data_IF_634750437338
#
_entry.id   IF_634750437338
#
_cell.length_a   1.000
_cell.length_b   1.000
_cell.length_c   1.000
_cell.angle_alpha   90.00
_cell.angle_beta   90.00
_cell.angle_gamma   90.00
#
_symmetry.space_group_name_H-M   'P 1'
#
loop_
_entity.id
_entity.type
_entity.pdbx_description
1 polymer ?
#
# COMPACT_ATOMS: atom_id res chain seq x y z
N UNK A 1 1.98 -10.97 -11.90
CA UNK A 1 2.30 -11.06 -10.22
C UNK A 1 3.26 -11.39 -9.46
N UNK A 2 4.09 -11.23 -10.01
CA UNK A 2 5.51 -12.32 -9.62
C UNK A 2 6.51 -11.55 -9.41
N UNK A 3 5.76 -9.88 -8.78
CA UNK A 3 6.83 -9.34 -7.28
C UNK A 3 6.56 -9.55 -6.21
N UNK A 4 7.71 -9.61 -5.66
CA UNK A 4 8.20 -10.23 -4.44
C UNK A 4 7.65 -9.64 -3.25
N UNK A 5 7.71 -8.13 -3.21
CA UNK A 5 7.22 -7.00 -2.35
C UNK A 5 5.81 -7.52 -1.92
N UNK A 6 5.02 -7.42 -3.13
CA UNK A 6 3.52 -7.58 -3.16
C UNK A 6 3.09 -9.13 -3.01
N UNK A 7 4.09 -9.88 -3.03
CA UNK A 7 3.65 -11.26 -2.75
C UNK A 7 4.22 -11.80 -1.18
N UNK A 8 4.71 -11.05 -0.48
CA UNK A 8 5.43 -10.91 0.94
C UNK A 8 4.54 -9.79 1.70
N UNK A 9 3.90 -8.83 1.07
CA UNK A 9 2.83 -7.87 1.76
C UNK A 9 1.66 -9.00 2.03
N UNK A 10 1.14 -9.15 0.97
CA UNK A 10 0.33 -10.60 1.01
C UNK A 10 0.41 -11.88 2.10
N UNK A 11 1.62 -12.40 2.02
CA UNK A 11 1.98 -13.19 3.01
C UNK A 11 1.51 -12.74 4.73
N UNK A 12 1.99 -11.51 4.68
CA UNK A 12 2.06 -11.10 5.73
C UNK A 12 0.36 -10.78 6.51
N UNK A 13 0.04 -10.01 5.44
CA UNK A 13 -1.98 -10.04 5.66
C UNK A 13 -2.53 -11.47 6.20
N UNK A 14 -2.33 -12.76 5.32
CA UNK A 14 -2.42 -13.97 5.49
C UNK A 14 -2.26 -14.53 6.74
N UNK A 15 -1.19 -14.14 7.04
CA UNK A 15 -1.09 -14.54 8.49
C UNK A 15 -1.79 -14.23 9.51
N UNK A 16 -2.80 -13.14 9.36
CA UNK A 16 -4.18 -12.55 10.28
C UNK A 16 -4.82 -13.39 9.95
N UNK A 17 -5.34 -14.41 8.84
CA UNK A 17 -6.45 -14.98 8.74
C UNK A 17 -7.28 -13.93 7.40
N UNK A 18 -6.64 -12.72 7.12
CA UNK A 18 -7.47 -12.31 6.09
C UNK A 18 -7.95 -12.91 5.03
N UNK A 19 -9.08 -12.63 4.08
CA UNK A 19 -8.82 -12.84 2.50
C UNK A 19 -8.16 -11.44 1.93
N UNK A 20 -6.98 -12.42 1.13
CA UNK A 20 -6.12 -10.94 0.16
C UNK A 20 -7.08 -11.35 -1.17
N UNK A 21 -7.12 -10.09 -1.86
CA UNK A 21 -7.08 -10.04 -3.35
C UNK A 21 -6.02 -9.44 -3.82
N UNK A 22 -5.11 -9.95 -4.83
CA UNK A 22 -4.50 -9.21 -5.78
C UNK A 22 -4.91 -9.62 -7.15
N UNK A 23 -4.37 -8.31 -7.67
CA UNK A 23 -5.02 -8.16 -9.47
C UNK A 23 -3.57 -7.64 -10.34
N UNK A 24 -3.37 -7.04 -11.12
CA UNK A 24 -2.94 -6.72 -12.18
C UNK A 24 -3.79 -5.19 -12.79
N UNK A 25 -3.39 -4.17 -12.84
CA UNK A 25 -3.56 -3.29 -13.72
C UNK A 25 -4.09 -3.41 -14.74
N UNK A 26 -4.78 -2.86 -15.69
CA UNK A 26 -4.90 -3.08 -16.64
C UNK A 26 -3.32 -2.90 -17.85
N UNK A 27 -3.56 -3.66 -19.04
CA UNK A 27 -2.19 -3.33 -19.51
C UNK A 27 -1.29 -4.62 -18.99
N UNK A 28 -1.27 -4.68 -17.87
CA UNK A 28 -0.26 -5.82 -17.30
C UNK A 28 -0.52 -7.03 -16.98
N UNK A 29 0.52 -8.58 -17.53
CA UNK A 29 0.26 -9.40 -17.48
C UNK A 29 -0.25 -9.73 -18.38
N UNK A 30 -2.07 -10.57 -18.00
CA UNK A 30 -2.82 -10.84 -18.74
C UNK A 30 -3.83 -10.11 -18.40
N UNK A 31 -4.03 -8.89 -17.72
CA UNK A 31 -5.15 -7.94 -17.84
C UNK A 31 -5.10 -6.92 -19.32
N UNK A 32 -6.81 -7.22 -19.66
CA UNK A 32 -6.49 -6.29 -20.67
C UNK A 32 -6.24 -4.87 -20.62
N UNK A 33 -6.96 -4.11 -21.59
CA UNK A 33 -6.46 -2.32 -21.96
C UNK A 33 -4.88 -1.80 -22.02
N UNK A 34 -5.28 -0.72 -21.81
CA UNK A 34 -3.65 0.08 -21.63
C UNK A 34 -3.31 0.56 -20.48
N UNK A 35 -2.53 0.44 -20.09
CA UNK A 35 -1.22 1.47 -18.97
C UNK A 35 -2.27 3.29 -19.14
N UNK A 36 -2.67 3.68 -18.40
CA UNK A 36 -3.44 5.16 -18.28
C UNK A 36 -2.72 5.89 -17.11
N UNK A 37 -1.55 5.93 -16.78
CA UNK A 37 -1.32 6.90 -15.84
C UNK A 37 -1.50 7.31 -14.61
N UNK A 38 -2.17 5.82 -13.98
CA UNK A 38 -3.06 5.88 -13.32
C UNK A 38 -4.37 6.65 -13.43
N UNK A 39 -4.80 6.98 -14.37
CA UNK A 39 -6.42 7.61 -14.33
C UNK A 39 -6.87 6.01 -14.32
N UNK A 40 -7.24 5.51 -15.18
CA UNK A 40 -7.71 3.90 -15.68
C UNK A 40 -7.38 3.13 -14.07
N UNK A 41 -6.23 2.96 -13.97
CA UNK A 41 -5.69 2.45 -12.79
C UNK A 41 -6.12 2.65 -11.58
N UNK A 42 -7.04 3.46 -11.53
CA UNK A 42 -7.74 4.09 -10.29
C UNK A 42 -9.36 3.07 -10.13
N UNK A 43 -9.61 3.24 -11.68
CA UNK A 43 -11.12 2.29 -11.83
C UNK A 43 -10.58 1.03 -11.53
N UNK A 44 -9.65 0.07 -11.63
CA UNK A 44 -9.40 -1.18 -11.59
C UNK A 44 -9.37 -1.26 -10.07
N UNK A 45 -8.79 0.05 -9.30
CA UNK A 45 -9.40 -0.07 -8.02
C UNK A 45 -10.20 -0.46 -7.55
N UNK A 46 -11.46 0.17 -8.35
CA UNK A 46 -12.73 0.54 -7.59
C UNK A 46 -13.25 -0.36 -7.78
N UNK A 47 -12.82 -1.30 -8.94
CA UNK A 47 -13.94 -2.75 -9.48
C UNK A 47 -13.26 -3.33 -8.36
N UNK A 48 -12.06 -3.28 -7.78
CA UNK A 48 -11.68 -4.36 -6.80
C UNK A 48 -12.05 -3.98 -5.67
N UNK A 49 -12.30 -3.01 -4.98
CA UNK A 49 -13.36 -2.76 -3.85
C UNK A 49 -14.94 -3.07 -4.16
N UNK A 50 -14.75 -2.72 -5.08
CA UNK A 50 -16.63 -3.68 -5.20
C UNK A 50 -16.94 -5.06 -5.30
N UNK A 51 -15.89 -5.53 -6.00
CA UNK A 51 -15.52 -7.25 -5.83
C UNK A 51 -15.94 -7.33 -4.27
N UNK A 52 -14.48 -7.19 -3.92
CA UNK A 52 -14.64 -7.48 -1.83
C UNK A 52 -15.54 -6.85 -1.62
N UNK A 53 -16.56 -6.10 -1.68
CA UNK A 53 -17.31 -5.66 -0.81
C UNK A 53 -18.63 -6.59 -0.83
N UNK A 54 -19.22 -6.82 -2.00
CA UNK A 54 -20.37 -7.70 -2.86
C UNK A 54 -19.48 -9.33 -2.42
N UNK A 55 -18.59 -9.61 -2.05
CA UNK A 55 -17.99 -11.32 -1.71
C UNK A 55 -17.92 -11.24 0.07
N UNK A 56 -17.48 -10.19 0.31
CA UNK A 56 -16.88 -10.60 1.73
C UNK A 56 -17.68 -9.64 2.79
N UNK A 57 -18.26 -7.86 2.44
CA UNK A 57 -18.75 -7.29 3.11
C UNK A 57 -18.00 -6.97 4.77
N UNK A 58 -16.70 -6.89 4.18
CA UNK A 58 -16.21 -6.27 5.58
C UNK A 58 -15.01 -5.30 5.37
N UNK A 59 -15.06 -4.25 6.34
CA UNK A 59 -14.17 -3.39 6.28
C UNK A 59 -12.72 -3.45 5.41
N UNK A 60 -12.12 -2.70 4.37
CA UNK A 60 -11.18 -3.63 3.31
C UNK A 60 -9.62 -2.35 3.55
N UNK A 61 -8.36 -2.84 4.07
CA UNK A 61 -7.34 -2.81 4.66
C UNK A 61 -6.47 -2.72 3.02
N UNK A 62 -6.53 -1.70 2.41
CA UNK A 62 -5.22 -1.41 1.22
C UNK A 62 -3.99 -1.51 1.81
N UNK A 63 -3.53 -1.98 0.52
CA UNK A 63 -1.90 -2.35 0.53
C UNK A 63 -1.62 -2.37 -0.72
N UNK A 64 -0.73 -1.30 -1.07
CA UNK A 64 0.23 -0.83 -2.30
C UNK A 64 1.74 -0.91 -2.11
N UNK A 65 2.36 -1.18 -3.32
CA UNK A 65 3.76 -1.19 -3.73
C UNK A 65 3.65 -0.13 -4.95
N UNK A 66 5.01 0.83 -4.91
CA UNK A 66 5.64 1.90 -6.26
C UNK A 66 4.09 2.30 -6.93
N UNK A 67 4.15 2.52 -8.21
CA UNK A 67 2.89 2.75 -8.72
C UNK A 67 1.52 2.50 -8.14
N UNK A 68 1.60 1.64 -7.92
CA UNK A 68 0.18 0.55 -7.00
C UNK A 68 0.15 1.14 -5.77
N UNK A 69 1.50 1.71 -5.31
CA UNK A 69 0.84 2.37 -3.44
C UNK A 69 0.62 3.66 -4.30
N UNK A 70 1.22 4.49 -4.85
CA UNK A 70 0.74 6.42 -5.36
C UNK A 70 -1.05 6.16 -5.87
N UNK A 71 -1.02 5.14 -6.72
CA UNK A 71 -2.38 5.12 -7.29
C UNK A 71 -3.41 4.81 -6.33
N UNK A 72 -3.04 3.76 -5.40
CA UNK A 72 -3.94 3.58 -4.69
C UNK A 72 -4.32 4.52 -2.97
N UNK A 73 -3.06 5.10 -2.84
CA UNK A 73 -3.44 6.07 -1.93
C UNK A 73 -4.49 7.16 -1.91
N UNK A 74 -3.96 7.84 -3.40
CA UNK A 74 -5.07 8.69 -3.83
C UNK A 74 -7.10 8.06 -4.08
N UNK A 75 -6.74 6.82 -4.64
CA UNK A 75 -8.17 6.19 -4.56
C UNK A 75 -8.55 5.88 -3.37
N UNK A 76 -7.76 5.28 -2.72
CA UNK A 76 -8.37 4.76 -1.09
C UNK A 76 -8.37 5.91 0.09
N UNK A 77 -7.76 6.80 0.51
CA UNK A 77 -8.13 7.77 0.90
C UNK A 77 -9.36 8.29 1.01
N UNK A 78 -9.82 8.06 -0.14
CA UNK A 78 -11.74 8.75 0.09
C UNK A 78 -12.50 7.85 0.16
N UNK A 79 -12.02 6.66 -0.50
CA UNK A 79 -13.41 5.38 0.01
C UNK A 79 -13.77 5.36 0.99
N UNK A 80 -14.59 5.25 1.24
CA UNK A 80 -15.65 4.32 3.36
C UNK A 80 -15.40 3.43 3.24
N UNK A 81 -15.46 2.51 2.03
CA UNK A 81 -14.52 0.41 2.74
C UNK A 81 -13.22 0.51 2.73
N UNK A 82 -12.44 1.69 2.74
CA UNK A 82 -11.27 1.78 3.27
C UNK A 82 -11.00 2.19 4.33
N UNK A 83 -10.79 1.50 5.12
CA UNK A 83 -10.02 1.85 6.88
C UNK A 83 -8.72 1.38 7.06
N UNK A 84 -8.04 1.31 6.13
CA UNK A 84 -6.28 1.66 6.67
C UNK A 84 -5.49 1.53 5.25
N UNK A 85 -4.47 1.88 5.22
CA UNK A 85 -3.61 2.51 4.06
C UNK A 85 -1.88 1.63 4.30
N UNK A 86 -1.56 1.17 3.63
CA UNK A 86 -0.07 0.01 3.37
C UNK A 86 0.49 1.02 2.65
N UNK A 87 1.28 1.70 2.38
CA UNK A 87 2.18 2.34 1.04
C UNK A 87 3.99 1.74 1.31
N UNK A 88 4.18 0.76 0.26
CA UNK A 88 5.31 -0.01 0.41
C UNK A 88 6.28 0.88 -0.92
N UNK A 89 7.32 1.40 -0.76
CA UNK A 89 8.19 1.87 -1.62
C UNK A 89 7.19 2.64 -2.36
N UNK A 90 6.80 4.28 -1.31
CA UNK A 90 5.66 4.83 -2.59
C UNK A 90 7.01 6.13 -2.99
N UNK A 91 6.72 5.86 -3.97
CA UNK A 91 7.52 7.07 -5.81
C UNK A 91 7.01 8.29 -4.95
N UNK A 92 8.45 9.00 -4.81
CA UNK A 92 7.86 10.34 -4.30
C UNK A 92 9.37 11.18 -5.59
N UNK A 93 9.96 10.74 -6.62
CA UNK A 93 11.14 11.68 -7.23
C UNK A 93 11.41 10.36 -8.11
N UNK A 94 10.43 10.32 -9.37
CA UNK A 94 10.53 9.48 -10.80
C UNK A 94 10.93 10.05 -11.84
N UNK A 95 11.73 9.95 -13.06
CA UNK A 95 12.22 11.66 -13.72
C UNK A 95 11.05 11.17 -14.83
N UNK A 96 10.17 11.98 -15.18
CA UNK A 96 9.08 12.32 -16.01
C UNK A 96 7.73 12.06 -15.19
N UNK A 97 7.66 11.81 -14.57
CA UNK A 97 6.28 12.13 -13.54
C UNK A 97 6.53 12.32 -12.08
N UNK A 98 5.44 13.51 -12.04
CA UNK A 98 5.19 14.12 -11.03
C UNK A 98 4.15 13.06 -9.88
N UNK A 99 4.49 13.18 -9.09
CA UNK A 99 3.72 12.49 -7.87
C UNK A 99 3.21 13.52 -6.75
N UNK A 100 1.75 13.67 -6.53
CA UNK A 100 1.25 14.82 -5.98
C UNK A 100 0.42 13.98 -4.99
N UNK A 101 1.19 13.85 -3.20
CA UNK A 101 0.16 13.38 -2.41
C UNK A 101 -0.23 14.12 -1.36
N UNK A 102 -0.76 16.09 -1.67
CA UNK A 102 -1.50 16.95 -0.88
C UNK A 102 -2.84 16.61 -0.53
N UNK A 103 -3.29 15.53 -0.92
CA UNK A 103 -4.64 14.63 -0.38
C UNK A 103 -4.69 13.69 0.84
N UNK A 104 -3.18 13.80 1.17
CA UNK A 104 -3.03 13.13 2.56
C UNK A 104 -3.09 13.77 3.66
N UNK A 105 -3.32 15.09 3.22
CA UNK A 105 -3.32 15.95 4.63
C UNK A 105 -4.78 15.90 5.32
N UNK A 106 -5.87 15.24 4.54
CA UNK A 106 -7.18 15.55 4.81
C UNK A 106 -7.48 13.52 5.09
N UNK A 107 -6.77 12.65 4.94
CA UNK A 107 -6.62 11.64 4.82
C UNK A 107 -6.42 11.32 6.50
N UNK A 108 -7.75 10.68 6.92
CA UNK A 108 -7.29 10.14 8.67
C UNK A 108 -7.77 9.03 8.98
N UNK A 109 -7.32 7.93 7.71
CA UNK A 109 -6.94 7.06 7.86
C UNK A 109 -6.03 6.33 8.19
N UNK A 110 -5.51 5.34 9.45
CA UNK A 110 -4.37 5.13 9.62
C UNK A 110 -3.75 4.25 8.21
N UNK A 111 -2.36 5.40 8.43
CA UNK A 111 -1.79 4.41 7.35
C UNK A 111 -0.24 4.26 7.78
N UNK A 112 0.35 3.39 6.87
CA UNK A 112 1.66 3.14 7.28
C UNK A 112 2.25 2.95 5.77
N UNK A 113 3.80 3.78 5.78
CA UNK A 113 4.47 3.84 4.67
C UNK A 113 5.96 3.10 5.40
N UNK A 114 6.36 2.63 4.22
CA UNK A 114 7.46 1.56 4.45
C UNK A 114 8.39 1.76 3.00
N UNK A 115 9.60 2.20 3.44
CA UNK A 115 10.43 1.92 2.16
C UNK A 115 11.66 1.85 2.61
N UNK A 116 12.54 1.63 1.45
CA UNK A 116 13.73 1.32 2.01
C UNK A 116 15.02 2.85 2.05
N UNK A 117 15.74 3.09 2.82
CA UNK A 117 16.48 4.34 2.74
C UNK A 117 17.48 4.82 1.49
N UNK A 118 17.86 3.94 0.49
CA UNK A 118 18.65 3.41 -0.55
C UNK A 118 17.25 3.46 -1.55
N UNK A 119 15.92 3.28 -1.10
CA UNK A 119 15.30 3.47 -2.21
C UNK A 119 15.75 4.89 -3.70
N UNK A 120 15.97 4.94 -4.66
CA UNK A 120 16.06 6.04 -5.59
C UNK A 120 14.90 6.36 -6.23
N UNK A 121 13.67 6.06 -6.21
CA UNK A 121 12.34 6.45 -6.49
C UNK A 121 11.81 7.46 -5.04
N UNK A 122 12.23 6.72 -3.98
CA UNK A 122 11.63 7.46 -2.93
C UNK A 122 12.86 7.90 -2.24
N UNK A 123 13.45 8.46 -2.11
CA UNK A 123 14.39 9.07 -1.22
C UNK A 123 14.12 9.48 -0.22
N UNK A 124 14.70 9.25 1.13
CA UNK A 124 14.15 9.10 1.99
C UNK A 124 14.02 10.44 2.82
N UNK A 125 14.09 12.00 2.50
CA UNK A 125 14.37 13.22 2.99
C UNK A 125 12.85 13.39 1.87
N UNK A 126 12.59 13.14 1.15
CA UNK A 126 11.18 13.45 0.06
C UNK A 126 10.41 12.88 0.58
N UNK A 127 10.52 11.41 0.88
CA UNK A 127 9.44 10.43 1.55
C UNK A 127 9.07 11.45 2.93
N UNK A 128 10.03 11.57 3.91
CA UNK A 128 9.63 12.85 4.61
C UNK A 128 9.08 13.55 5.02
N UNK A 129 9.26 14.44 3.94
CA UNK A 129 8.67 15.55 3.51
C UNK A 129 7.22 15.15 3.67
N UNK A 130 6.40 14.07 2.17
CA UNK A 130 5.14 13.67 2.10
C UNK A 130 4.85 13.48 3.64
N UNK A 131 5.49 12.56 4.13
CA UNK A 131 4.91 11.77 5.68
C UNK A 131 4.86 12.61 6.62
N UNK A 132 5.62 14.22 6.76
CA UNK A 132 5.22 14.84 7.80
C UNK A 132 3.52 15.66 7.54
N UNK A 133 3.49 15.89 6.08
CA UNK A 133 1.65 16.72 5.81
C UNK A 133 1.40 15.73 6.02
N UNK A 134 1.41 14.35 5.84
CA UNK A 134 -0.11 13.65 6.23
C UNK A 134 -0.63 13.83 7.72
N UNK A 135 -2.43 13.38 7.78
CA UNK A 135 -3.27 13.38 8.72
C UNK A 135 -2.23 12.11 9.32
N UNK A 136 -2.57 12.12 10.84
CA UNK A 136 -2.92 11.12 11.74
C UNK A 136 -3.82 10.49 11.43
N UNK A 137 -3.60 9.04 12.17
CA UNK A 137 -3.09 8.36 12.31
C UNK A 137 -1.72 8.01 11.27
N UNK A 138 -0.51 8.00 11.50
CA UNK A 138 0.57 7.83 10.90
C UNK A 138 1.76 7.25 11.38
N UNK A 139 2.53 6.15 10.34
CA UNK A 139 4.05 5.58 11.13
C UNK A 139 4.45 5.50 9.79
N UNK A 140 5.57 5.97 9.81
CA UNK A 140 6.65 5.72 8.69
C UNK A 140 7.97 4.50 9.12
N UNK A 141 8.03 3.64 8.52
CA UNK A 141 9.19 2.76 8.37
C UNK A 141 10.18 2.80 7.40
N UNK A 142 11.33 3.53 7.79
CA UNK A 142 12.62 3.73 6.67
C UNK A 142 13.48 2.17 7.05
N UNK A 143 13.83 1.15 6.49
CA UNK A 143 14.12 0.04 6.21
C UNK A 143 15.83 0.16 5.73
N UNK A 144 17.12 0.30 6.72
CA UNK A 144 18.45 0.23 6.70
C UNK A 144 18.66 -0.53 5.62
N UNK A 145 19.63 0.17 4.63
CA UNK A 145 20.21 -0.40 3.30
C UNK A 145 19.35 -1.00 2.74
N UNK A 146 18.07 -0.79 2.65
CA UNK A 146 17.01 -1.37 1.65
C UNK A 146 17.10 -0.79 0.17
N UNK A 147 16.88 -0.86 -1.20
CA UNK A 147 16.47 -1.05 -2.26
C UNK A 147 15.11 -0.54 -2.24
N UNK A 148 14.57 -0.39 -3.44
CA UNK A 148 13.32 0.34 -3.67
C UNK A 148 12.48 -1.60 -4.14
N UNK A 149 13.20 -2.55 -4.05
CA UNK A 149 12.55 -3.82 -3.82
C UNK A 149 12.95 -4.61 -3.12
N UNK A 150 12.99 -3.99 -1.80
CA UNK A 150 13.67 -4.62 -0.21
C UNK A 150 14.43 -5.89 -0.33
N UNK A 151 15.85 -5.56 -1.09
CA UNK A 151 16.47 -6.91 -1.43
C UNK A 151 17.12 -6.91 -0.39
N UNK A 152 16.77 -8.74 0.30
CA UNK A 152 17.36 -8.95 1.25
C UNK A 152 16.89 -8.64 2.63
N UNK A 153 15.99 -7.28 2.53
CA UNK A 153 15.16 -6.63 3.55
C UNK A 153 13.75 -7.24 3.19
N UNK A 154 13.55 -7.89 2.71
CA UNK A 154 11.79 -8.51 2.84
C UNK A 154 11.45 -8.59 4.18
N UNK A 155 12.11 -9.31 5.07
CA UNK A 155 11.30 -10.09 6.27
C UNK A 155 11.49 -8.87 7.01
N UNK A 156 12.40 -7.37 7.28
CA UNK A 156 11.96 -6.59 8.13
C UNK A 156 10.75 -5.84 7.61
N UNK A 157 10.66 -5.17 6.29
CA UNK A 157 9.38 -4.93 5.33
C UNK A 157 8.09 -5.71 5.98
N UNK A 158 8.31 -7.04 6.12
CA UNK A 158 6.80 -7.77 6.61
C UNK A 158 6.68 -7.53 7.99
N UNK A 159 7.31 -7.36 8.56
CA UNK A 159 7.70 -7.20 10.23
C UNK A 159 7.08 -5.83 11.04
N UNK A 160 7.61 -5.10 9.76
CA UNK A 160 6.35 -3.60 10.30
C UNK A 160 5.12 -3.80 9.85
N UNK A 161 4.62 -4.32 8.62
CA UNK A 161 3.54 -4.55 8.42
C UNK A 161 2.34 -5.16 10.13
N UNK A 162 3.20 -6.39 10.30
CA UNK A 162 2.70 -7.25 10.90
C UNK A 162 2.86 -6.90 12.74
N UNK A 163 3.10 -5.87 12.53
CA UNK A 163 3.52 -4.98 13.88
C UNK A 163 2.44 -4.24 13.73
N UNK A 164 2.53 -3.73 12.95
CA UNK A 164 1.05 -2.34 12.57
C UNK A 164 -0.19 -2.48 12.86
N UNK A 165 -0.43 -3.78 12.11
CA UNK A 165 -1.61 -3.90 12.17
C UNK A 165 -2.49 -4.35 13.20
N UNK A 166 -1.95 -4.97 13.86
CA UNK A 166 -3.00 -5.57 15.37
C UNK A 166 -3.10 -4.26 16.17
N UNK A 167 -2.34 -3.03 15.90
CA UNK A 167 -2.13 -1.52 16.55
C UNK A 167 -3.39 -0.74 16.48
N UNK A 168 -3.80 -1.07 15.06
CA UNK A 168 -4.93 -0.16 14.37
C UNK A 168 -5.96 -1.23 14.36
N UNK A 169 -5.98 -2.09 14.07
CA UNK A 169 -6.94 -2.99 13.75
C UNK A 169 -6.74 -4.35 14.96
N UNK A 170 -7.67 -3.92 16.00
CA UNK A 170 -7.34 -5.30 16.92
C UNK A 170 -8.44 -6.38 17.27
N UNK A 171 -9.10 -6.23 15.86
CA UNK A 171 -10.23 -7.40 16.10
C UNK A 171 -9.20 -8.68 14.90
N UNK A 172 -8.28 -8.22 14.36
CA UNK A 172 -7.71 -9.06 13.76
C UNK A 172 -6.83 -10.29 14.51
N UNK A 173 -6.18 -9.77 15.48
CA UNK A 173 -5.67 -10.84 16.38
C UNK A 173 -6.35 -11.95 17.23
N UNK A 174 -7.61 -11.26 17.13
CA UNK A 174 -8.61 -12.69 17.55
C UNK A 174 -8.98 -13.70 16.76
N UNK A 175 -9.08 -13.71 15.66
CA UNK A 175 -8.96 -14.51 14.30
C UNK A 175 -7.48 -15.37 14.90
N UNK A 176 -6.68 -14.70 15.28
CA UNK A 176 -5.18 -16.09 15.33
C UNK A 176 -5.43 -17.08 16.71
N UNK A 177 -6.19 -16.72 17.35
CA UNK A 177 -6.59 -17.76 18.96
C UNK A 177 -7.42 -18.74 18.58
N UNK A 178 -8.36 -18.77 17.15
CA UNK A 178 -9.36 -19.96 17.29
C UNK A 178 -8.92 -20.82 16.63
#
# INVERSE_FOLDING_TARGET
MHNKVVYHAMKSLQGFGLPVLRFNFRGAGLSEGLHDDGRGERDDIGAALDWLEREYRLPIIFAGFSFGAATGLKTCCSDPRVVGLISLGTPVAVLGRLYEYSFLSDCTKPKLMVSGDHDQFSPAADLREVFDHAAEPKELVLVEGADHFFEGKLPIMREAIVRWLPQHFPAVNAQQRA
#
